data_IF_234777654587
#
_entry.id   IF_234777654587
#
_cell.length_a   1.000
_cell.length_b   1.000
_cell.length_c   1.000
_cell.angle_alpha   90.00
_cell.angle_beta   90.00
_cell.angle_gamma   90.00
#
_symmetry.space_group_name_H-M   'P 1'
#
loop_
_entity.id
_entity.type
_entity.pdbx_description
1 polymer ?
#
# COMPACT_ATOMS: atom_id res chain seq x y z
N UNK A 1 26.41 -14.07 -18.29
CA UNK A 1 25.29 -14.22 -18.54
C UNK A 1 24.52 -15.48 -18.18
N UNK A 2 24.39 -15.66 -17.29
CA UNK A 2 23.47 -17.02 -16.60
C UNK A 2 22.22 -17.17 -17.27
N UNK A 3 22.06 -18.16 -18.03
CA UNK A 3 20.76 -18.80 -18.22
C UNK A 3 19.94 -18.99 -17.75
N UNK A 4 18.62 -18.12 -17.62
CA UNK A 4 17.19 -17.80 -16.63
C UNK A 4 16.92 -19.46 -16.40
N UNK A 5 16.69 -19.85 -15.06
CA UNK A 5 16.43 -21.05 -14.97
C UNK A 5 14.99 -21.57 -15.71
N UNK A 6 15.42 -23.02 -16.20
CA UNK A 6 13.87 -23.11 -16.97
C UNK A 6 12.75 -22.96 -16.41
N UNK A 7 11.58 -22.52 -17.11
CA UNK A 7 10.60 -21.92 -16.33
C UNK A 7 9.89 -23.39 -15.24
N UNK A 8 9.82 -22.97 -14.35
CA UNK A 8 9.33 -24.48 -13.54
C UNK A 8 7.72 -24.40 -14.15
N UNK A 9 7.43 -25.87 -14.86
CA UNK A 9 6.09 -25.92 -15.22
C UNK A 9 4.84 -25.47 -14.37
N UNK A 10 4.87 -24.44 -14.06
CA UNK A 10 3.65 -23.83 -12.99
C UNK A 10 2.10 -24.22 -13.34
N UNK A 11 0.99 -24.70 -12.53
CA UNK A 11 -0.35 -24.52 -13.49
C UNK A 11 -0.69 -23.66 -13.32
N UNK A 12 -1.57 -23.17 -14.80
CA UNK A 12 -1.99 -21.77 -15.31
C UNK A 12 -3.01 -21.65 -14.32
N UNK A 13 -3.03 -19.97 -13.57
CA UNK A 13 -3.85 -19.52 -13.28
C UNK A 13 -5.04 -20.02 -12.88
N UNK A 14 -6.26 -19.70 -13.99
CA UNK A 14 -7.09 -20.63 -14.56
C UNK A 14 -7.52 -22.40 -13.37
N UNK A 15 -6.42 -22.66 -13.32
CA UNK A 15 -6.30 -24.58 -13.00
C UNK A 15 -5.98 -23.96 -10.71
N UNK A 16 -5.80 -23.05 -10.88
CA UNK A 16 -5.78 -22.46 -9.10
C UNK A 16 -7.50 -22.27 -8.70
N UNK A 17 -8.24 -21.38 -9.74
CA UNK A 17 -9.53 -21.16 -9.37
C UNK A 17 -10.68 -22.47 -9.59
N UNK A 18 -10.85 -23.13 -8.48
CA UNK A 18 -11.58 -23.60 -8.46
C UNK A 18 -12.75 -23.39 -7.81
N UNK A 19 -14.29 -23.64 -7.97
CA UNK A 19 -15.59 -23.42 -7.58
C UNK A 19 -15.27 -24.54 -6.55
N UNK A 20 -16.03 -23.51 -5.45
CA UNK A 20 -16.12 -24.35 -4.11
C UNK A 20 -16.06 -23.21 -2.96
N UNK A 21 -16.50 -23.71 -1.88
CA UNK A 21 -16.12 -23.09 -0.76
C UNK A 21 -14.78 -23.51 -0.29
N UNK A 22 -13.90 -22.32 0.15
CA UNK A 22 -12.45 -22.66 0.74
C UNK A 22 -12.64 -23.58 1.52
N UNK A 23 -11.35 -23.99 1.64
CA UNK A 23 -11.04 -25.61 2.71
C UNK A 23 -10.35 -24.92 4.07
N UNK A 24 -10.98 -24.52 5.03
CA UNK A 24 -10.07 -24.14 6.26
C UNK A 24 -8.95 -24.91 6.44
N UNK A 25 -7.99 -24.33 6.47
CA UNK A 25 -6.44 -25.27 7.15
C UNK A 25 -6.60 -24.04 8.27
N UNK A 26 -6.20 -24.72 9.03
CA UNK A 26 -5.82 -24.62 10.84
C UNK A 26 -4.36 -23.73 10.47
N UNK A 27 -4.93 -22.39 11.21
CA UNK A 27 -3.33 -21.89 10.78
C UNK A 27 -3.35 -21.14 12.61
N UNK A 28 -1.83 -21.59 13.55
CA UNK A 28 -1.28 -20.75 14.22
C UNK A 28 -0.96 -19.40 13.98
N UNK A 29 -1.37 -18.39 14.65
CA UNK A 29 -0.62 -16.86 14.47
C UNK A 29 0.97 -16.64 14.32
N UNK A 30 1.55 -17.85 15.12
CA UNK A 30 2.90 -18.18 15.19
C UNK A 30 3.49 -18.91 13.63
N UNK A 31 2.79 -19.36 13.17
CA UNK A 31 3.05 -20.02 12.00
C UNK A 31 3.44 -18.97 10.67
N UNK A 32 4.45 -19.33 10.09
CA UNK A 32 5.61 -18.27 9.21
C UNK A 32 4.08 -18.06 8.07
N UNK A 33 4.31 -17.02 7.46
CA UNK A 33 3.37 -15.79 6.71
C UNK A 33 4.20 -15.68 5.30
N UNK A 34 5.48 -14.99 5.86
CA UNK A 34 5.90 -14.66 4.90
C UNK A 34 7.90 -14.39 4.98
N UNK A 35 8.53 -14.77 3.83
CA UNK A 35 9.63 -14.77 4.09
C UNK A 35 10.02 -12.76 3.59
N UNK A 36 10.40 -11.89 3.87
CA UNK A 36 10.15 -10.48 3.45
C UNK A 36 12.05 -10.47 3.22
N UNK A 37 12.56 -10.88 1.93
CA UNK A 37 13.94 -10.43 1.43
C UNK A 37 13.86 -9.03 1.56
N UNK A 38 15.01 -8.36 2.42
CA UNK A 38 15.97 -6.94 2.68
C UNK A 38 17.11 -7.10 1.54
N UNK A 39 17.22 -6.00 0.81
CA UNK A 39 17.98 -5.21 0.07
C UNK A 39 19.65 -5.35 1.02
N UNK A 40 20.05 -6.29 1.25
CA UNK A 40 20.86 -6.58 2.08
C UNK A 40 22.94 -5.82 1.77
N UNK A 41 23.31 -4.52 1.82
CA UNK A 41 24.26 -3.95 1.87
C UNK A 41 25.84 -5.53 1.59
N UNK A 42 25.47 -6.89 1.95
CA UNK A 42 26.79 -7.29 2.41
C UNK A 42 26.48 -8.52 1.16
N UNK A 43 25.65 -8.33 0.02
CA UNK A 43 26.31 -9.82 -0.77
C UNK A 43 24.95 -10.77 -0.65
N UNK A 44 24.61 -11.21 0.08
CA UNK A 44 23.06 -12.26 0.13
C UNK A 44 22.41 -12.15 1.00
N UNK A 45 20.95 -11.93 -0.05
CA UNK A 45 20.38 -11.42 0.33
C UNK A 45 19.22 -12.42 1.78
N UNK A 46 18.77 -11.31 2.41
CA UNK A 46 18.58 -11.81 3.79
C UNK A 46 17.19 -11.99 3.72
N UNK A 47 16.21 -12.92 3.93
CA UNK A 47 14.37 -13.16 4.13
C UNK A 47 14.29 -12.86 5.70
N UNK A 48 13.58 -11.87 6.07
CA UNK A 48 13.04 -11.77 7.52
C UNK A 48 11.79 -12.78 7.52
N UNK A 49 11.83 -13.78 8.32
CA UNK A 49 10.78 -14.46 8.97
C UNK A 49 9.48 -13.49 9.64
N UNK A 50 8.65 -13.66 8.64
CA UNK A 50 7.49 -12.96 9.50
C UNK A 50 5.72 -14.09 10.05
N UNK A 51 5.37 -14.25 10.90
CA UNK A 51 4.50 -14.61 10.97
C UNK A 51 3.20 -14.38 11.03
N UNK A 52 1.87 -14.85 11.23
CA UNK A 52 0.74 -14.31 10.65
C UNK A 52 0.67 -13.84 11.79
N UNK A 53 0.85 -13.19 13.55
CA UNK A 53 0.72 -12.01 14.42
C UNK A 53 1.21 -11.69 13.64
N UNK A 54 2.94 -11.14 13.43
CA UNK A 54 3.26 -10.31 13.01
C UNK A 54 2.75 -9.29 12.10
N UNK A 55 2.22 -9.87 11.14
CA UNK A 55 1.50 -8.85 10.31
C UNK A 55 0.14 -8.62 10.34
N UNK A 56 -0.56 -9.48 11.44
CA UNK A 56 -1.80 -9.06 11.81
C UNK A 56 -1.67 -8.20 12.39
N UNK A 57 -0.69 -8.26 13.63
CA UNK A 57 -0.53 -6.97 14.73
C UNK A 57 0.05 -5.58 14.11
N UNK A 58 0.93 -5.71 13.02
CA UNK A 58 1.15 -4.48 12.20
C UNK A 58 0.38 -3.77 11.61
N UNK A 59 -0.88 -4.26 11.08
CA UNK A 59 -2.13 -3.89 10.26
C UNK A 59 -2.90 -3.60 11.03
N UNK A 60 -3.30 -4.23 12.84
CA UNK A 60 -3.99 -3.42 13.73
C UNK A 60 -2.98 -2.22 13.84
N UNK A 61 -1.90 -1.96 14.27
CA UNK A 61 -1.02 -0.46 14.41
C UNK A 61 -1.82 0.58 13.62
N UNK A 62 -1.20 0.10 12.46
CA UNK A 62 -1.41 0.79 11.39
C UNK A 62 -3.04 1.43 11.59
N UNK A 63 -3.54 1.07 11.28
CA UNK A 63 -5.22 0.73 11.34
C UNK A 63 -5.24 1.90 13.10
N UNK A 64 -4.96 1.65 14.05
CA UNK A 64 -5.17 2.92 15.15
C UNK A 64 -4.53 3.97 15.14
N UNK A 65 -3.53 4.04 14.45
CA UNK A 65 -2.70 5.32 14.02
C UNK A 65 -3.72 6.20 13.09
N UNK A 66 -4.65 5.83 12.86
CA UNK A 66 -5.63 6.57 11.35
C UNK A 66 -6.66 6.59 12.18
N UNK A 67 -6.74 8.37 12.72
CA UNK A 67 -8.00 8.77 13.63
C UNK A 67 -9.42 8.63 12.74
N UNK A 68 -10.27 8.21 13.27
CA UNK A 68 -11.46 8.06 12.78
C UNK A 68 -11.59 6.94 11.62
N UNK A 69 -10.67 6.20 11.42
CA UNK A 69 -10.87 5.09 10.29
C UNK A 69 -12.31 4.58 10.08
N UNK A 70 -13.14 4.71 8.98
CA UNK A 70 -14.22 4.09 8.81
C UNK A 70 -14.48 2.95 8.43
N UNK A 71 -14.74 1.59 8.79
CA UNK A 71 -14.56 0.35 8.41
C UNK A 71 -15.56 0.37 7.44
N UNK A 72 -15.08 -0.22 6.25
CA UNK A 72 -16.12 -0.56 5.39
C UNK A 72 -16.34 0.33 4.52
N UNK A 73 -15.93 1.41 4.68
CA UNK A 73 -16.28 2.84 3.43
C UNK A 73 -14.79 3.56 3.40
N UNK A 74 -13.64 3.18 3.97
CA UNK A 74 -12.33 3.63 3.49
C UNK A 74 -12.04 2.99 2.38
N UNK A 75 -11.49 4.23 0.80
CA UNK A 75 -11.00 4.24 -0.04
C UNK A 75 -9.64 4.00 -0.31
N UNK A 76 -9.14 3.23 0.01
CA UNK A 76 -7.49 2.81 0.33
C UNK A 76 -6.80 3.05 -1.38
N UNK A 77 -5.73 4.27 -1.58
CA UNK A 77 -4.61 4.24 -2.78
C UNK A 77 -3.77 3.21 -2.63
N UNK A 78 -3.45 2.13 -3.43
CA UNK A 78 -2.46 1.33 -3.20
C UNK A 78 -1.51 1.61 -4.73
N UNK A 79 -0.98 2.65 -5.06
CA UNK A 79 -0.06 3.25 -5.64
C UNK A 79 1.44 2.67 -5.07
N UNK A 80 1.82 2.54 -4.16
CA UNK A 80 2.79 1.76 -3.70
C UNK A 80 3.22 0.38 -3.71
N UNK A 81 4.39 -0.30 -3.92
CA UNK A 81 4.26 -1.40 -4.45
C UNK A 81 4.01 -2.34 -3.23
N UNK A 82 2.94 -3.83 -3.55
CA UNK A 82 3.08 -4.44 -2.38
C UNK A 82 4.02 -5.75 -2.07
N UNK A 83 4.78 -5.88 -2.96
CA UNK A 83 6.18 -6.44 -2.44
C UNK A 83 7.24 -5.71 -1.73
N UNK A 84 6.99 -4.54 -1.44
CA UNK A 84 7.61 -3.62 -0.37
C UNK A 84 7.24 -3.88 0.92
N UNK A 85 7.39 -3.79 2.05
CA UNK A 85 6.35 -4.16 3.22
C UNK A 85 5.86 -3.03 3.61
N UNK A 86 6.23 -1.97 3.56
CA UNK A 86 5.26 -0.46 3.60
C UNK A 86 4.25 -0.72 2.80
N UNK A 87 4.23 -0.83 1.15
CA UNK A 87 2.65 -0.72 0.81
C UNK A 87 1.76 -2.26 1.08
N UNK A 88 2.31 -3.39 1.50
CA UNK A 88 1.89 -4.01 1.87
C UNK A 88 1.02 -3.69 3.01
N UNK A 89 1.74 -3.27 3.85
CA UNK A 89 1.22 -3.12 5.22
C UNK A 89 -0.09 -1.90 4.93
N UNK A 90 0.83 -0.60 4.86
CA UNK A 90 -0.04 0.29 4.76
C UNK A 90 -1.11 0.63 3.94
N UNK A 91 -0.73 -0.15 2.93
CA UNK A 91 -2.73 -0.22 1.50
C UNK A 91 -3.14 -1.46 1.69
N UNK A 92 -2.41 -2.49 1.46
CA UNK A 92 -2.96 -3.84 1.00
C UNK A 92 -3.86 -4.52 2.50
N UNK A 93 -3.14 -4.63 3.41
CA UNK A 93 -3.44 -5.19 4.83
C UNK A 93 -4.00 -4.43 5.86
N UNK A 94 -4.17 -3.10 5.63
CA UNK A 94 -4.90 -2.46 6.10
C UNK A 94 -6.66 -2.57 5.47
N UNK A 95 -6.21 -2.47 4.09
CA UNK A 95 -7.61 -1.71 2.61
C UNK A 95 -8.02 -3.49 3.64
N UNK A 96 -7.75 -5.19 3.69
CA UNK A 96 -8.37 -6.19 4.07
C UNK A 96 -8.90 -6.08 5.40
N UNK A 97 -7.72 -5.41 6.52
CA UNK A 97 -8.24 -5.32 7.60
C UNK A 97 -9.79 -4.45 7.74
N UNK A 98 -9.67 -3.35 7.17
CA UNK A 98 -11.00 -2.28 7.32
C UNK A 98 -12.06 -2.77 6.17
N UNK A 99 -11.77 -3.56 5.95
CA UNK A 99 -12.93 -3.62 4.61
C UNK A 99 -13.31 -3.08 3.62
N UNK A 100 -11.62 -2.16 3.34
CA UNK A 100 -11.52 -1.17 2.71
C UNK A 100 -11.87 -1.02 1.22
N UNK A 101 -12.24 -0.10 0.56
CA UNK A 101 -11.82 -0.60 -1.19
C UNK A 101 -10.59 -0.29 -1.25
N UNK A 102 -9.80 -1.19 -1.85
CA UNK A 102 -8.27 -0.92 -2.38
C UNK A 102 -8.28 -0.50 -4.26
N UNK A 103 -8.04 0.66 -4.27
CA UNK A 103 -7.74 1.06 -6.07
C UNK A 103 -6.44 1.02 -6.20
N UNK A 104 -6.10 -0.13 -7.14
CA UNK A 104 -4.97 -0.66 -7.37
C UNK A 104 -4.09 0.30 -8.57
N UNK A 105 -3.08 0.78 -9.09
CA UNK A 105 -2.71 1.13 -9.48
C UNK A 105 -1.41 0.31 -9.96
N UNK A 106 -1.26 -0.18 -10.90
CA UNK A 106 -0.15 -0.80 -11.58
C UNK A 106 1.23 -0.27 -11.63
N UNK A 107 0.89 1.29 -12.24
CA UNK A 107 1.92 2.02 -12.66
C UNK A 107 1.39 3.35 -12.22
N UNK A 108 2.04 3.71 -10.74
CA UNK A 108 1.51 4.92 -10.02
C UNK A 108 2.00 6.39 -10.60
N UNK A 109 2.09 6.61 -11.89
CA UNK A 109 1.90 8.15 -12.76
C UNK A 109 1.24 8.20 -12.11
N UNK A 110 1.56 9.55 -11.66
CA UNK A 110 0.91 11.23 -10.74
C UNK A 110 -0.68 11.33 -11.73
N UNK A 111 -0.65 11.51 -13.21
CA UNK A 111 -1.75 11.98 -13.65
C UNK A 111 -2.84 10.99 -13.59
N UNK A 112 -2.25 9.10 -13.37
CA UNK A 112 -3.32 8.06 -12.80
C UNK A 112 -3.94 8.40 -11.31
N UNK A 113 -2.88 8.70 -10.35
CA UNK A 113 -3.00 8.85 -9.16
C UNK A 113 -4.30 10.02 -8.87
N UNK A 114 -3.85 11.01 -9.47
CA UNK A 114 -4.94 12.64 -9.24
C UNK A 114 -6.62 11.90 -10.42
N UNK A 115 -6.53 11.61 -11.29
CA UNK A 115 -7.44 10.90 -11.70
C UNK A 115 -8.48 9.76 -10.90
N UNK A 116 -7.71 8.67 -10.29
CA UNK A 116 -7.96 7.81 -9.23
C UNK A 116 -8.71 8.55 -8.00
N UNK A 117 -8.00 9.98 -7.61
CA UNK A 117 -9.11 10.39 -6.42
C UNK A 117 -9.92 10.57 -6.68
N UNK A 118 -10.14 11.55 -7.79
CA UNK A 118 -11.67 12.01 -8.01
C UNK A 118 -12.64 10.94 -8.61
N UNK A 119 -12.08 9.78 -9.45
CA UNK A 119 -12.58 8.73 -9.85
C UNK A 119 -13.00 7.68 -8.64
N UNK A 120 -12.46 7.72 -7.84
CA UNK A 120 -13.46 6.46 -6.50
C UNK A 120 -13.13 7.53 -5.02
N UNK A 121 -13.55 8.69 -5.40
CA UNK A 121 -12.97 9.53 -3.95
C UNK A 121 -12.12 9.08 -3.27
N UNK A 122 -10.91 8.80 -3.51
CA UNK A 122 -9.79 8.26 -2.52
C UNK A 122 -9.91 8.91 -1.10
N UNK A 123 -9.96 8.21 0.28
CA UNK A 123 -10.08 8.39 1.41
C UNK A 123 -8.82 8.54 1.84
N UNK A 124 -7.70 7.36 1.82
CA UNK A 124 -6.59 7.13 2.27
C UNK A 124 -5.31 7.12 1.05
N UNK A 125 -4.16 7.80 1.30
CA UNK A 125 -3.55 8.17 0.26
C UNK A 125 -1.86 7.76 1.47
N UNK A 126 -1.51 6.57 1.79
CA UNK A 126 -0.56 6.28 1.48
C UNK A 126 1.01 6.54 0.32
N UNK A 127 1.85 7.11 0.63
CA UNK A 127 2.80 7.74 0.08
C UNK A 127 4.05 7.70 0.03
N UNK A 128 5.11 7.82 -0.25
CA UNK A 128 6.56 8.21 -0.48
C UNK A 128 6.91 9.72 -1.02
N UNK A 129 8.12 10.31 -0.13
CA UNK A 129 8.13 11.89 -0.52
C UNK A 129 8.23 11.89 -1.51
N UNK A 130 9.27 11.34 -2.34
CA UNK A 130 8.90 11.72 -4.16
C UNK A 130 7.61 11.65 -5.00
N UNK A 131 6.81 11.04 -4.13
CA UNK A 131 5.31 11.25 -5.02
C UNK A 131 4.48 12.19 -4.54
N UNK A 132 4.43 12.42 -3.17
CA UNK A 132 4.05 13.97 -2.88
C UNK A 132 4.79 15.60 -3.27
N UNK A 133 6.04 15.26 -3.57
CA UNK A 133 6.66 16.24 -4.62
C UNK A 133 6.01 16.21 -5.90
N UNK A 134 5.75 15.28 -6.56
CA UNK A 134 5.44 14.77 -8.09
C UNK A 134 3.87 15.62 -7.75
N UNK A 135 3.13 15.32 -6.74
CA UNK A 135 1.77 15.11 -6.64
C UNK A 135 1.46 17.10 -6.48
N UNK A 136 2.05 17.21 -5.66
CA UNK A 136 2.09 18.81 -5.22
C UNK A 136 2.70 19.76 -6.74
N UNK A 137 3.56 19.34 -7.38
CA UNK A 137 3.70 19.29 -8.67
C UNK A 137 3.15 19.52 -9.89
N UNK A 138 2.48 19.00 -10.09
CA UNK A 138 1.33 18.58 -11.11
C UNK A 138 0.86 19.51 -11.87
N UNK A 139 0.51 19.61 -13.32
CA UNK A 139 0.30 20.72 -13.45
C UNK A 139 -1.47 20.76 -13.79
N UNK A 140 -2.19 22.13 -12.89
CA UNK A 140 -3.19 22.41 -12.64
C UNK A 140 -4.02 21.63 -11.34
N UNK A 141 -2.99 21.11 -10.43
CA UNK A 141 -3.31 20.43 -9.30
C UNK A 141 -3.86 21.29 -8.96
N UNK A 142 -4.10 22.69 -8.12
CA UNK A 142 -5.11 23.30 -7.74
C UNK A 142 -6.74 23.49 -8.33
N UNK A 143 -6.91 23.10 -9.42
CA UNK A 143 -8.04 22.80 -9.83
C UNK A 143 -8.69 21.68 -9.87
N UNK A 144 -8.35 20.42 -9.13
CA UNK A 144 -8.47 19.25 -9.13
C UNK A 144 -9.14 18.86 -7.95
N UNK A 145 -10.34 18.38 -7.91
CA UNK A 145 -11.05 17.59 -6.62
C UNK A 145 -10.52 16.22 -5.93
N UNK A 146 -9.76 16.83 -5.02
CA UNK A 146 -8.39 16.21 -3.74
C UNK A 146 -9.49 16.03 -2.67
N UNK A 147 -10.81 16.89 -2.25
CA UNK A 147 -10.92 16.80 -0.79
C UNK A 147 -11.65 15.69 -0.11
N UNK A 148 -11.85 14.34 -0.94
CA UNK A 148 -11.89 13.32 -0.56
C UNK A 148 -10.69 12.77 0.31
N UNK A 149 -9.81 12.86 0.37
CA UNK A 149 -8.53 12.91 0.74
C UNK A 149 -8.42 12.98 2.18
N UNK A 150 -8.51 12.50 3.19
CA UNK A 150 -8.71 12.80 4.49
C UNK A 150 -7.45 12.71 5.53
N UNK A 151 -6.84 11.41 5.28
CA UNK A 151 -5.58 11.24 5.39
C UNK A 151 -4.22 10.57 4.96
N UNK A 152 -2.54 11.37 5.15
CA UNK A 152 -2.29 10.18 4.64
C UNK A 152 -0.88 10.19 5.19
N UNK A 153 -0.31 8.93 4.87
CA UNK A 153 0.80 8.55 5.75
C UNK A 153 2.45 8.60 4.70
N UNK A 154 3.18 8.96 5.12
CA UNK A 154 4.72 9.24 4.25
C UNK A 154 5.55 8.25 4.93
N UNK A 155 6.41 7.60 3.82
CA UNK A 155 7.45 6.69 4.78
C UNK A 155 8.57 6.64 4.15
N UNK A 156 9.32 5.51 4.37
CA UNK A 156 10.94 5.01 3.37
C UNK A 156 11.95 6.31 3.58
N UNK A 157 11.48 7.68 3.71
CA UNK A 157 12.59 8.29 3.88
C UNK A 157 12.23 9.85 4.08
N UNK A 158 12.91 10.51 4.81
CA UNK A 158 12.36 12.11 5.71
C UNK A 158 11.35 12.81 4.86
N UNK A 159 9.75 13.20 4.39
CA UNK A 159 9.12 13.99 4.19
C UNK A 159 9.77 16.00 4.30
N UNK A 160 10.27 16.49 3.58
CA UNK A 160 10.12 17.82 3.79
C UNK A 160 8.82 18.42 4.38
N UNK A 161 9.05 19.39 4.99
CA UNK A 161 7.80 20.38 5.98
C UNK A 161 6.58 21.21 4.66
N UNK A 162 7.37 22.09 4.24
CA UNK A 162 7.06 22.01 2.98
C UNK A 162 6.54 21.50 1.99
N UNK A 163 6.79 20.20 1.87
CA UNK A 163 5.93 19.55 0.55
C UNK A 163 4.42 18.83 1.44
N UNK A 164 4.99 18.77 2.44
CA UNK A 164 3.20 18.53 3.58
C UNK A 164 2.57 19.75 3.98
N UNK A 165 3.14 20.11 4.35
CA UNK A 165 1.97 21.48 4.01
C UNK A 165 1.37 21.95 2.61
N UNK A 166 2.24 22.26 1.97
CA UNK A 166 1.69 22.22 0.41
C UNK A 166 0.68 21.06 -0.11
N UNK A 167 0.97 20.30 0.49
CA UNK A 167 -0.09 18.62 0.27
C UNK A 167 -1.54 18.67 0.77
N UNK A 168 -1.43 19.10 2.49
CA UNK A 168 -2.18 19.48 3.00
C UNK A 168 -3.03 20.42 2.56
N UNK A 169 -2.82 21.66 1.84
CA UNK A 169 -3.47 22.88 1.72
C UNK A 169 -4.16 22.34 0.60
N UNK A 170 -3.66 21.60 -0.40
CA UNK A 170 -4.16 21.26 -1.38
C UNK A 170 -5.35 20.05 -1.04
N UNK A 171 -5.26 19.06 -0.25
CA UNK A 171 -6.45 18.59 -0.43
C UNK A 171 -6.99 18.67 1.24
N UNK A 172 -7.09 19.27 2.45
CA UNK A 172 -7.41 19.33 3.12
C UNK A 172 -7.02 18.03 4.57
N UNK A 173 -6.52 17.41 3.69
CA UNK A 173 -6.28 16.29 4.19
C UNK A 173 -4.94 16.31 5.54
N UNK A 174 -4.85 15.73 6.57
CA UNK A 174 -3.30 15.18 7.30
C UNK A 174 -2.19 14.17 6.73
N UNK A 175 -1.39 14.80 6.58
CA UNK A 175 -0.29 13.79 6.22
C UNK A 175 0.80 14.02 7.13
N UNK A 176 1.24 12.94 7.37
CA UNK A 176 2.00 12.30 8.60
C UNK A 176 3.13 11.45 8.40
N UNK A 177 3.99 11.39 9.06
CA UNK A 177 5.39 10.54 8.74
C UNK A 177 5.63 9.39 9.56
#
# INVERSE_FOLDING_TARGET
>A
KGEAPKALEGLPWRAFLRPGPPRPVPLDLDDLALLQYTGGTTGLAKGAMLTHRNLSANALQVRAWIPDFREGEEVVLGAIPFFHVYGMTVAMNLALLGGAKLVLLPRPEIKAIVEAIEKHQVTLFPGVPTLYVAFNNFPGIERRDLKSVRACISGSAPLPLEVAERFERLTGAKLVE
#
